data_IF_905848976203
#
_entry.id   IF_905848976203
#
_cell.length_a   1.000
_cell.length_b   1.000
_cell.length_c   1.000
_cell.angle_alpha   90.00
_cell.angle_beta   90.00
_cell.angle_gamma   90.00
#
_symmetry.space_group_name_H-M   'P 1'
#
loop_
_entity.id
_entity.type
_entity.pdbx_description
1 polymer ?
#
# COMPACT_ATOMS: atom_id res chain seq x y z
N UNK A 1 29.30 -9.68 10.31
CA UNK A 1 28.25 -9.89 10.28
C UNK A 1 27.42 -8.87 11.40
N UNK A 2 27.49 -7.74 11.35
CA UNK A 2 26.70 -7.01 12.15
C UNK A 2 24.94 -6.76 11.59
N UNK A 3 24.33 -7.32 12.21
CA UNK A 3 22.89 -6.64 12.10
C UNK A 3 22.92 -5.57 12.83
N UNK A 4 22.15 -4.71 12.19
CA UNK A 4 21.66 -3.39 12.67
C UNK A 4 20.54 -3.11 12.16
N UNK A 5 19.67 -3.33 13.18
CA UNK A 5 18.07 -2.65 13.60
C UNK A 5 18.56 -1.00 13.31
N UNK A 6 18.60 -0.35 12.12
CA UNK A 6 18.69 1.16 12.02
C UNK A 6 17.46 1.61 13.29
N UNK A 7 17.88 2.08 14.15
CA UNK A 7 16.84 2.87 14.80
C UNK A 7 17.31 4.28 14.65
N UNK A 8 16.49 5.15 13.87
CA UNK A 8 16.76 6.55 13.69
C UNK A 8 16.27 7.36 14.97
N UNK A 9 16.99 8.14 16.03
CA UNK A 9 16.85 8.63 16.77
C UNK A 9 16.62 10.26 16.39
N UNK A 10 15.18 10.51 16.69
CA UNK A 10 14.58 11.90 17.09
C UNK A 10 14.19 11.94 18.06
N UNK A 11 14.03 13.50 18.26
CA UNK A 11 13.58 13.46 20.05
C UNK A 11 12.23 13.60 20.22
N UNK A 12 12.54 13.25 21.76
CA UNK A 12 10.75 13.09 22.09
C UNK A 12 10.35 14.55 22.19
N UNK A 13 8.73 14.84 21.47
CA UNK A 13 8.42 16.16 21.91
C UNK A 13 7.20 15.71 23.09
N UNK A 14 7.26 16.24 24.24
CA UNK A 14 6.26 15.49 25.71
C UNK A 14 5.13 16.61 25.60
N UNK A 15 3.89 16.42 24.95
CA UNK A 15 2.59 16.43 24.56
C UNK A 15 2.20 16.59 26.40
N UNK A 16 2.14 17.66 27.39
CA UNK A 16 1.48 17.33 28.67
C UNK A 16 0.16 16.34 27.87
N UNK A 17 -0.73 15.59 28.92
CA UNK A 17 -1.76 14.82 28.63
C UNK A 17 -2.79 15.91 29.81
N UNK A 18 -4.00 16.53 29.33
CA UNK A 18 -4.60 16.93 29.87
C UNK A 18 -6.23 15.96 29.99
N UNK A 19 -6.41 15.62 31.53
CA UNK A 19 -7.68 14.99 32.15
C UNK A 19 -8.84 15.08 31.28
N UNK A 20 -9.49 14.66 30.11
CA UNK A 20 -10.36 14.57 29.39
C UNK A 20 -11.17 13.29 29.69
N UNK A 21 -12.08 12.84 29.95
CA UNK A 21 -12.81 11.77 29.99
C UNK A 21 -12.47 11.04 29.26
N UNK A 22 -11.93 9.40 29.25
CA UNK A 22 -11.76 8.66 28.21
C UNK A 22 -13.11 8.45 27.19
N UNK A 23 -12.59 8.92 25.96
CA UNK A 23 -13.46 8.81 24.81
C UNK A 23 -13.70 6.70 24.71
N UNK A 24 -14.67 6.64 24.19
CA UNK A 24 -14.49 4.66 24.17
C UNK A 24 -13.96 4.60 22.60
N UNK A 25 -14.05 3.37 22.74
CA UNK A 25 -13.23 3.04 21.21
C UNK A 25 -14.16 3.05 19.90
N UNK A 26 -15.30 3.44 19.87
CA UNK A 26 -16.49 3.40 19.31
C UNK A 26 -16.54 5.29 18.86
N UNK A 27 -16.41 5.63 19.62
CA UNK A 27 -15.79 7.87 19.47
C UNK A 27 -14.51 7.64 18.87
N UNK A 28 -13.32 7.44 19.32
CA UNK A 28 -12.01 7.28 19.17
C UNK A 28 -11.98 7.00 17.13
N UNK A 29 -12.71 5.45 17.15
CA UNK A 29 -12.77 4.90 15.43
C UNK A 29 -11.37 4.48 14.89
N UNK A 30 -10.00 4.41 15.66
CA UNK A 30 -8.72 4.17 15.32
C UNK A 30 -7.69 3.44 16.81
N UNK A 31 -7.00 2.53 15.67
CA UNK A 31 -5.88 2.39 17.02
C UNK A 31 -5.37 3.01 17.06
N UNK A 32 -5.30 3.33 18.68
CA UNK A 32 -4.72 4.21 19.31
C UNK A 32 -2.93 3.92 19.97
N UNK A 33 -1.96 4.69 19.80
CA UNK A 33 -0.75 3.85 20.44
C UNK A 33 0.04 5.01 21.22
N UNK A 34 1.01 4.60 21.93
CA UNK A 34 1.57 5.35 22.71
C UNK A 34 2.30 6.50 22.60
N UNK A 35 1.42 7.55 22.91
CA UNK A 35 1.83 9.19 22.56
C UNK A 35 0.87 9.64 21.18
N UNK A 36 -0.28 9.33 20.79
CA UNK A 36 -1.59 9.59 20.80
C UNK A 36 -2.06 10.15 21.88
N UNK A 37 -3.10 11.09 21.33
CA UNK A 37 -3.68 12.54 22.52
C UNK A 37 -4.78 11.78 23.24
N UNK A 38 -5.16 10.49 22.39
CA UNK A 38 -5.95 9.46 22.62
C UNK A 38 -5.84 8.06 23.27
N UNK A 39 -4.99 8.09 23.25
CA UNK A 39 -3.98 7.23 23.88
C UNK A 39 -4.62 6.34 25.25
N UNK A 40 -5.35 5.36 25.59
CA UNK A 40 -5.53 5.34 26.85
C UNK A 40 -5.11 3.90 27.30
N UNK A 41 -4.12 3.60 27.83
CA UNK A 41 -3.56 2.30 29.02
C UNK A 41 -4.90 0.83 28.74
N UNK A 42 -5.88 1.67 29.19
CA UNK A 42 -7.12 0.47 29.55
C UNK A 42 -7.73 0.18 28.03
N UNK A 43 -7.37 0.60 26.90
CA UNK A 43 -7.83 0.19 25.94
C UNK A 43 -7.11 -0.55 25.25
N UNK A 44 -5.86 -0.80 25.74
CA UNK A 44 -4.37 -1.68 24.98
C UNK A 44 -4.70 -2.79 26.33
N UNK A 45 -5.33 -3.98 25.78
CA UNK A 45 -6.11 -4.87 26.81
C UNK A 45 -4.16 -6.14 26.69
N UNK A 46 -3.56 -6.19 25.64
CA UNK A 46 -2.66 -7.08 25.78
C UNK A 46 -1.51 -6.82 25.96
N UNK A 47 -1.03 -5.07 26.04
CA UNK A 47 0.08 -4.10 26.32
C UNK A 47 0.77 -4.09 25.59
N UNK A 48 0.79 -4.20 24.12
CA UNK A 48 1.90 -4.29 23.02
C UNK A 48 1.79 -2.48 23.21
N UNK A 49 1.17 -1.84 23.39
CA UNK A 49 1.68 -0.06 22.95
C UNK A 49 0.13 0.14 22.05
N UNK A 50 -0.68 -0.31 21.56
CA UNK A 50 -1.80 0.08 20.64
C UNK A 50 -3.12 -0.66 21.14
N UNK A 51 -3.81 0.92 21.77
CA UNK A 51 -5.17 0.44 21.99
C UNK A 51 -6.07 0.70 21.02
N UNK A 52 -7.47 0.37 21.06
CA UNK A 52 -8.24 0.59 20.50
C UNK A 52 -8.91 -0.88 19.68
N UNK A 53 -8.49 -1.98 20.15
CA UNK A 53 -8.36 -3.36 19.12
C UNK A 53 -9.71 -3.30 18.73
N UNK A 54 -11.12 -3.13 17.51
CA UNK A 54 -11.80 -3.34 17.27
C UNK A 54 -11.92 -4.72 16.97
N UNK A 55 -12.59 -5.28 17.35
CA UNK A 55 -13.01 -6.97 17.40
C UNK A 55 -14.08 -6.78 16.68
N UNK A 56 -14.91 -8.25 15.19
CA UNK A 56 -15.07 -7.85 14.52
C UNK A 56 -16.88 -7.90 14.34
N UNK A 57 -17.46 -7.11 14.10
CA UNK A 57 -19.02 -8.18 13.85
C UNK A 57 -18.58 -8.84 12.45
N UNK A 58 -18.56 -10.06 12.92
CA UNK A 58 -18.52 -11.07 11.87
C UNK A 58 -18.73 -11.28 10.72
N UNK A 59 -19.94 -10.30 10.90
CA UNK A 59 -21.40 -10.11 9.40
C UNK A 59 -20.49 -8.46 8.88
N UNK A 60 -19.74 -9.37 7.57
CA UNK A 60 -19.53 -8.32 6.43
C UNK A 60 -20.10 -7.02 6.64
N UNK A 61 -18.69 -5.91 6.89
CA UNK A 61 -18.89 -4.40 7.76
C UNK A 61 -19.64 -3.89 7.02
N UNK A 62 -20.75 -3.23 7.59
CA UNK A 62 -21.76 -2.42 6.69
C UNK A 62 -21.51 -1.18 7.46
N UNK A 63 -20.45 -0.17 6.59
CA UNK A 63 -20.29 0.92 7.39
C UNK A 63 -21.00 1.88 6.94
N UNK A 64 -21.89 2.75 7.72
CA UNK A 64 -22.12 3.55 7.25
C UNK A 64 -21.90 5.16 6.85
N UNK A 65 -22.25 4.98 4.91
CA UNK A 65 -21.34 6.27 4.84
C UNK A 65 -21.82 7.22 4.56
N UNK A 66 -22.33 7.79 5.77
CA UNK A 66 -22.92 9.22 6.24
C UNK A 66 -21.96 10.12 6.40
N UNK A 67 -21.22 10.13 6.29
CA UNK A 67 -20.33 11.53 6.22
C UNK A 67 -19.46 11.96 5.42
N UNK A 68 -19.33 11.53 4.31
CA UNK A 68 -18.78 12.21 2.80
C UNK A 68 -18.12 13.29 2.70
N UNK A 69 -16.53 12.14 3.66
CA UNK A 69 -15.45 12.90 3.83
C UNK A 69 -14.37 13.03 2.71
N UNK A 70 -15.42 11.93 1.19
CA UNK A 70 -13.78 11.78 0.49
C UNK A 70 -12.71 10.85 0.43
N UNK A 71 -12.96 10.40 1.77
CA UNK A 71 -11.62 9.56 2.11
C UNK A 71 -11.86 8.15 2.61
N UNK A 72 -10.79 7.18 2.26
CA UNK A 72 -11.50 5.77 2.23
C UNK A 72 -10.03 4.84 1.57
N UNK A 73 -10.04 4.01 1.95
CA UNK A 73 -9.35 2.93 0.69
C UNK A 73 -9.82 1.35 1.01
N UNK A 74 -9.25 0.83 -0.08
CA UNK A 74 -9.34 -1.00 -0.08
C UNK A 74 -8.49 -1.99 0.04
N UNK A 75 -8.14 -2.51 0.97
CA UNK A 75 -7.48 -3.82 0.61
C UNK A 75 -7.78 -4.99 0.69
N UNK A 76 -6.76 -5.70 -0.05
CA UNK A 76 -7.34 -7.35 -1.35
C UNK A 76 -6.52 -7.81 -0.71
N UNK A 77 -7.20 -9.50 -0.25
CA UNK A 77 -6.28 -10.59 0.02
C UNK A 77 -5.41 -11.40 -0.84
N UNK A 78 -4.65 -12.09 -0.78
CA UNK A 78 -3.99 -12.56 -2.09
C UNK A 78 -5.02 -13.53 -2.80
N UNK A 79 -5.79 -14.12 -2.70
CA UNK A 79 -7.28 -14.53 -3.05
C UNK A 79 -8.37 -13.97 -3.65
N UNK A 80 -8.08 -12.36 -3.51
CA UNK A 80 -9.05 -11.57 -4.20
C UNK A 80 -10.23 -10.98 -3.21
N UNK A 81 -10.04 -11.19 -1.95
CA UNK A 81 -11.10 -10.39 -0.99
C UNK A 81 -11.10 -9.28 -1.17
N UNK A 82 -12.03 -8.39 -0.95
CA UNK A 82 -11.95 -6.99 -1.24
C UNK A 82 -12.88 -6.10 0.11
N UNK A 83 -11.70 -5.27 0.92
CA UNK A 83 -12.33 -5.09 1.88
C UNK A 83 -12.34 -3.66 1.80
N UNK A 84 -13.66 -2.94 2.08
CA UNK A 84 -13.35 -1.23 1.79
C UNK A 84 -13.53 -0.79 2.92
N UNK A 85 -13.07 0.73 2.97
CA UNK A 85 -13.02 1.50 4.44
C UNK A 85 -13.50 2.97 3.87
N UNK A 86 -13.71 3.24 5.11
CA UNK A 86 -14.43 4.87 4.77
C UNK A 86 -15.45 4.97 3.80
N UNK A 87 -15.15 6.10 2.37
CA UNK A 87 -16.65 6.52 1.79
C UNK A 87 -15.72 5.19 0.61
N UNK A 88 -15.07 4.46 0.82
CA UNK A 88 -14.25 3.46 -0.33
C UNK A 88 -15.89 2.52 -0.68
N UNK A 89 -16.92 2.69 -1.77
CA UNK A 89 -17.28 1.85 -2.45
C UNK A 89 -17.28 0.73 -2.82
N UNK A 90 -18.04 -0.30 -2.90
CA UNK A 90 -18.11 -1.73 -3.43
C UNK A 90 -18.28 -1.56 -5.06
N UNK A 91 -17.89 -0.79 -5.75
CA UNK A 91 -18.04 -0.62 -6.94
C UNK A 91 -18.02 -1.76 -8.00
N UNK A 92 -19.11 -2.42 -7.56
CA UNK A 92 -18.81 -4.18 -8.29
C UNK A 92 -18.05 -4.82 -7.18
N UNK A 93 -18.99 -5.66 -6.21
CA UNK A 93 -18.81 -6.06 -5.21
C UNK A 93 -18.16 -7.87 -5.92
N UNK A 94 -17.05 -8.78 -6.00
CA UNK A 94 -17.14 -10.03 -6.63
C UNK A 94 -18.73 -10.46 -5.81
N UNK A 95 -18.79 -10.48 -5.14
CA UNK A 95 -20.27 -10.92 -4.26
C UNK A 95 -20.09 -11.79 -3.51
N UNK A 96 -18.92 -12.55 -3.85
CA UNK A 96 -18.13 -14.05 -3.52
C UNK A 96 -16.70 -13.81 -3.30
N UNK A 97 -15.87 -14.39 -2.59
CA UNK A 97 -14.54 -14.26 -2.68
C UNK A 97 -13.97 -14.47 -4.43
N UNK A 98 -13.65 -13.05 -4.90
CA UNK A 98 -13.00 -13.26 -6.62
C UNK A 98 -13.65 -14.48 -6.66
N UNK A 99 -14.89 -14.28 -7.30
CA UNK A 99 -15.66 -15.89 -7.84
C UNK A 99 -15.12 -16.80 -8.66
N UNK A 100 -13.87 -17.74 -8.71
CA UNK A 100 -12.91 -18.87 -9.21
C UNK A 100 -12.52 -16.93 -10.34
N UNK A 101 -11.49 -17.31 -10.74
CA UNK A 101 -10.87 -16.60 -12.02
C UNK A 101 -11.71 -17.33 -13.72
N UNK A 102 -12.56 -16.98 -13.52
CA UNK A 102 -13.71 -17.77 -14.53
C UNK A 102 -14.03 -18.71 -14.47
N UNK A 103 -15.25 -19.59 -15.40
CA UNK A 103 -15.38 -20.89 -15.05
C UNK A 103 -14.51 -22.33 -15.40
N UNK A 104 -13.27 -21.67 -15.41
CA UNK A 104 -12.67 -22.75 -15.87
C UNK A 104 -11.40 -23.24 -14.28
N UNK A 105 -11.89 -23.95 -13.53
CA UNK A 105 -11.52 -24.26 -11.90
C UNK A 105 -10.16 -25.44 -11.98
N UNK A 106 -9.81 -25.63 -12.95
CA UNK A 106 -8.47 -26.36 -13.70
C UNK A 106 -7.31 -25.56 -13.62
N UNK A 107 -7.04 -24.24 -13.35
CA UNK A 107 -5.70 -23.75 -13.64
C UNK A 107 -5.33 -23.78 -11.90
N UNK A 108 -4.37 -23.46 -11.82
CA UNK A 108 -3.83 -22.96 -10.13
C UNK A 108 -4.48 -22.41 -9.97
N UNK A 109 -4.56 -21.40 -9.01
CA UNK A 109 -5.53 -20.57 -8.41
C UNK A 109 -4.64 -19.63 -8.06
N UNK A 110 -4.55 -18.17 -9.34
CA UNK A 110 -3.87 -17.06 -9.89
C UNK A 110 -3.94 -16.65 -8.16
N UNK A 111 -2.95 -15.62 -8.12
CA UNK A 111 -3.29 -14.67 -6.72
C UNK A 111 -3.21 -13.15 -7.52
N UNK A 112 -3.41 -12.51 -6.20
CA UNK A 112 -4.06 -10.84 -6.61
C UNK A 112 -2.11 -11.03 -6.47
N UNK A 113 -1.45 -9.52 -6.96
CA UNK A 113 -0.36 -8.90 -7.10
C UNK A 113 -0.69 -7.50 -6.53
N UNK A 114 -1.65 -6.87 -7.64
CA UNK A 114 -1.98 -5.63 -7.18
C UNK A 114 -3.11 -4.62 -7.21
N UNK A 115 -3.78 -4.24 -6.52
CA UNK A 115 -4.83 -3.18 -7.08
C UNK A 115 -4.64 -2.02 -7.42
N UNK A 116 -5.39 -1.22 -7.93
CA UNK A 116 -4.60 0.33 -8.01
C UNK A 116 -6.19 0.79 -8.73
N UNK A 117 -6.80 2.45 -7.89
CA UNK A 117 -8.11 2.66 -8.32
C UNK A 117 -7.99 3.63 -9.58
N UNK A 118 -9.30 3.91 -9.79
CA UNK A 118 -9.08 4.98 -10.94
C UNK A 118 -9.25 6.36 -10.54
N UNK A 119 -8.59 7.12 -11.27
CA UNK A 119 -8.61 8.69 -11.05
C UNK A 119 -9.45 9.27 -10.26
N UNK A 120 -10.29 8.78 -10.38
CA UNK A 120 -12.17 9.49 -9.85
C UNK A 120 -12.32 9.06 -8.85
N UNK A 121 -11.56 7.35 -8.28
CA UNK A 121 -12.42 6.94 -7.20
C UNK A 121 -13.59 6.06 -7.64
N UNK A 122 -13.67 5.93 -9.00
CA UNK A 122 -15.42 5.10 -9.35
C UNK A 122 -15.21 3.86 -9.29
N UNK A 123 -14.10 3.39 -9.84
CA UNK A 123 -13.68 2.10 -9.72
C UNK A 123 -12.04 1.43 -9.26
N UNK A 124 -11.75 0.12 -9.63
CA UNK A 124 -10.31 -0.20 -10.18
C UNK A 124 -10.23 -1.43 -10.62
N UNK A 125 -8.66 -1.65 -10.91
CA UNK A 125 -8.06 -2.51 -11.17
C UNK A 125 -7.44 -3.70 -10.13
N UNK A 126 -7.49 -4.80 -10.59
CA UNK A 126 -6.83 -5.85 -9.77
C UNK A 126 -6.04 -6.36 -10.86
N UNK A 127 -4.26 -6.78 -10.89
CA UNK A 127 -3.40 -7.38 -11.39
C UNK A 127 -3.26 -8.67 -10.64
N UNK A 128 -3.69 -9.71 -11.24
CA UNK A 128 -2.97 -11.21 -10.78
C UNK A 128 -1.64 -11.60 -11.40
N UNK A 129 -1.00 -12.67 -10.92
CA UNK A 129 -0.06 -13.27 -11.12
C UNK A 129 0.07 -14.49 -12.13
N UNK A 130 -1.05 -14.51 -12.87
CA UNK A 130 -1.72 -15.09 -14.21
C UNK A 130 -1.22 -14.15 -15.57
N UNK A 131 -1.10 -12.29 -15.26
CA UNK A 131 -0.59 -11.19 -15.73
C UNK A 131 -2.73 -10.89 -16.05
N UNK A 132 -3.39 -11.82 -15.86
CA UNK A 132 -4.74 -11.39 -15.96
C UNK A 132 -4.93 -10.21 -15.14
N UNK A 133 -5.46 -8.89 -15.66
CA UNK A 133 -6.12 -7.41 -15.08
C UNK A 133 -7.49 -7.71 -15.20
N UNK A 134 -8.02 -7.63 -14.06
CA UNK A 134 -9.23 -7.53 -13.72
C UNK A 134 -10.35 -5.71 -13.42
N UNK A 135 -11.09 -5.95 -14.04
CA UNK A 135 -11.55 -4.45 -14.06
C UNK A 135 -12.93 -4.19 -13.70
N UNK A 136 -13.31 -3.11 -12.57
CA UNK A 136 -14.37 -3.21 -11.45
C UNK A 136 -15.06 -1.54 -11.13
N UNK A 137 -16.01 -1.29 -12.56
CA UNK A 137 -16.41 0.18 -12.51
C UNK A 137 -15.32 1.11 -13.13
N UNK A 138 -14.70 0.25 -13.72
CA UNK A 138 -13.38 0.65 -14.75
C UNK A 138 -13.68 0.15 -15.90
N UNK A 139 -12.64 0.43 -17.48
CA UNK A 139 -12.42 0.09 -18.77
C UNK A 139 -11.99 -1.32 -18.37
N UNK A 140 -12.01 -2.62 -19.11
CA UNK A 140 -11.20 -3.39 -19.37
C UNK A 140 -10.35 -2.89 -20.68
N UNK A 141 -8.73 -2.96 -20.07
CA UNK A 141 -8.28 -2.59 -21.51
C UNK A 141 -6.94 -3.56 -21.89
N UNK A 142 -6.96 -4.52 -21.56
CA UNK A 142 -5.92 -5.82 -21.78
C UNK A 142 -5.60 -6.68 -20.74
N UNK A 143 -4.48 -7.17 -20.84
CA UNK A 143 -4.20 -8.75 -20.15
C UNK A 143 -2.28 -8.77 -20.56
N UNK A 144 -1.78 -9.27 -19.73
CA UNK A 144 -0.08 -9.64 -20.03
C UNK A 144 -0.32 -10.67 -21.10
N UNK A 145 0.10 -11.25 -22.16
CA UNK A 145 0.30 -11.62 -22.99
C UNK A 145 1.98 -12.55 -22.13
N UNK A 146 2.01 -13.74 -21.15
CA UNK A 146 2.89 -14.32 -20.48
C UNK A 146 3.74 -15.30 -21.40
N UNK A 147 3.23 -16.01 -22.84
CA UNK A 147 3.87 -16.22 -23.61
C UNK A 147 5.28 -15.46 -23.93
N UNK A 148 4.94 -14.18 -23.97
CA UNK A 148 5.92 -13.06 -24.40
C UNK A 148 6.90 -12.86 -23.25
N UNK A 149 6.82 -12.84 -22.12
CA UNK A 149 7.45 -13.12 -20.87
C UNK A 149 8.93 -14.21 -20.83
N UNK A 150 9.54 -13.63 -20.12
CA UNK A 150 10.99 -14.85 -19.85
C UNK A 150 10.09 -15.63 -18.74
N UNK A 151 10.98 -16.96 -18.51
CA UNK A 151 9.96 -18.43 -17.98
C UNK A 151 10.37 -17.52 -15.91
N UNK A 152 11.32 -16.98 -15.79
CA UNK A 152 11.47 -16.25 -14.93
C UNK A 152 10.75 -14.92 -14.66
N UNK A 153 10.14 -14.26 -15.52
CA UNK A 153 9.90 -13.25 -15.12
C UNK A 153 7.97 -13.30 -14.88
N UNK A 154 7.91 -12.03 -14.21
CA UNK A 154 6.49 -12.15 -13.23
C UNK A 154 5.79 -10.68 -13.12
N UNK A 155 4.65 -11.01 -13.65
CA UNK A 155 3.79 -9.33 -13.21
C UNK A 155 4.16 -8.92 -11.97
N UNK A 156 4.48 -7.60 -11.68
CA UNK A 156 4.65 -7.49 -10.34
C UNK A 156 4.01 -6.14 -9.98
N UNK A 157 3.56 -5.24 -10.40
CA UNK A 157 2.52 -4.01 -10.44
C UNK A 157 2.23 -3.43 -11.32
N UNK A 158 1.49 -2.63 -11.46
CA UNK A 158 0.68 -1.59 -12.41
C UNK A 158 0.35 -0.50 -11.52
N UNK A 159 0.31 0.50 -12.70
CA UNK A 159 -0.27 1.86 -12.48
C UNK A 159 -0.63 2.61 -13.63
N UNK A 160 -1.95 3.23 -12.92
CA UNK A 160 -2.87 3.13 -14.69
C UNK A 160 -3.00 4.94 -15.14
N UNK A 161 -2.85 5.21 -16.01
CA UNK A 161 -2.78 6.31 -17.14
C UNK A 161 -4.32 7.58 -16.26
N UNK A 162 -3.80 8.97 -16.08
CA UNK A 162 -4.47 10.50 -15.29
C UNK A 162 -5.82 9.56 -16.15
N UNK A 163 -6.19 9.57 -17.24
CA UNK A 163 -7.41 9.71 -18.07
C UNK A 163 -7.99 8.15 -17.61
N UNK A 164 -7.62 7.31 -17.09
CA UNK A 164 -8.10 5.88 -16.84
C UNK A 164 -8.33 5.17 -18.19
N UNK A 165 -7.80 5.60 -19.23
CA UNK A 165 -7.84 4.98 -20.40
C UNK A 165 -6.20 4.32 -20.61
N UNK A 166 -5.71 4.11 -19.97
CA UNK A 166 -5.07 3.45 -20.05
C UNK A 166 -4.31 2.82 -19.00
N UNK A 167 -2.81 2.03 -18.66
CA UNK A 167 -2.54 1.45 -17.82
C UNK A 167 -1.05 0.69 -18.56
N UNK A 168 0.25 0.86 -17.15
CA UNK A 168 1.58 0.15 -17.26
C UNK A 168 1.11 -0.86 -16.47
N UNK A 169 1.35 -1.96 -16.89
CA UNK A 169 2.10 -3.19 -16.45
C UNK A 169 3.72 -3.55 -16.07
N UNK A 170 4.18 -3.51 -15.03
CA UNK A 170 5.58 -3.50 -14.88
C UNK A 170 5.85 -4.71 -14.54
N UNK A 171 7.13 -5.71 -14.80
CA UNK A 171 7.24 -6.76 -14.44
C UNK A 171 8.23 -7.12 -13.36
N UNK A 172 8.81 -8.04 -12.79
CA UNK A 172 9.94 -8.43 -11.44
C UNK A 172 11.64 -7.86 -12.28
N UNK A 173 11.55 -8.18 -13.42
CA UNK A 173 12.48 -7.75 -14.48
C UNK A 173 12.59 -6.14 -15.17
N UNK A 174 11.81 -5.52 -14.32
CA UNK A 174 11.13 -4.02 -14.81
C UNK A 174 11.00 -3.87 -16.17
N UNK A 175 10.51 -4.71 -16.67
CA UNK A 175 9.91 -4.37 -18.48
C UNK A 175 8.70 -4.19 -18.15
N UNK A 176 8.18 -2.77 -19.14
CA UNK A 176 6.96 -2.30 -19.25
C UNK A 176 6.45 -2.37 -20.47
N UNK A 177 4.53 -3.47 -19.76
CA UNK A 177 4.09 -3.33 -20.81
C UNK A 177 3.00 -2.50 -21.00
N UNK A 178 2.07 -2.02 -22.32
CA UNK A 178 1.63 -0.56 -21.95
C UNK A 178 -0.21 -1.29 -22.85
N UNK A 179 -0.92 -1.16 -22.15
CA UNK A 179 -2.23 -1.05 -22.42
C UNK A 179 -3.28 0.62 -22.27
N UNK A 180 -4.15 0.14 -23.64
CA UNK A 180 -4.74 1.38 -23.57
C UNK A 180 -3.76 2.54 -23.90
N UNK A 181 -3.99 3.77 -23.56
CA UNK A 181 -3.36 4.65 -24.06
C UNK A 181 -1.86 4.82 -23.26
N UNK A 182 -1.61 4.31 -22.79
CA UNK A 182 -0.35 3.97 -21.65
C UNK A 182 0.43 4.72 -22.91
N UNK A 183 1.85 5.06 -22.95
CA UNK A 183 3.45 5.53 -23.41
C UNK A 183 4.30 4.71 -22.54
N UNK A 184 5.43 3.76 -23.78
CA UNK A 184 5.85 3.49 -22.89
C UNK A 184 7.31 4.12 -22.78
N UNK A 185 7.93 4.90 -21.38
CA UNK A 185 9.15 5.99 -21.14
C UNK A 185 10.08 5.42 -20.42
N UNK A 186 10.39 3.82 -21.00
CA UNK A 186 11.97 3.42 -20.95
C UNK A 186 11.57 2.26 -19.41
N UNK A 187 12.24 1.25 -19.64
CA UNK A 187 12.07 0.25 -18.86
C UNK A 187 13.49 -0.32 -18.27
N UNK A 188 13.85 -1.38 -17.97
CA UNK A 188 15.27 -2.08 -16.88
C UNK A 188 15.19 -3.33 -17.45
N UNK A 189 15.13 -3.45 -19.13
CA UNK A 189 15.28 -4.84 -19.56
C UNK A 189 16.68 -5.05 -19.66
N UNK A 190 17.44 -4.10 -20.04
CA UNK A 190 18.80 -4.20 -20.51
C UNK A 190 19.64 -4.36 -19.54
N UNK A 191 19.11 -4.39 -17.89
CA UNK A 191 19.89 -4.15 -16.67
C UNK A 191 19.87 -5.42 -15.89
N UNK A 192 20.64 -5.77 -15.29
CA UNK A 192 20.93 -6.91 -14.36
C UNK A 192 20.41 -6.21 -12.99
N UNK A 193 19.10 -6.38 -12.03
CA UNK A 193 18.37 -5.69 -11.29
C UNK A 193 19.19 -6.81 -10.12
N UNK A 194 19.70 -5.72 -8.82
CA UNK A 194 20.00 -6.48 -7.41
C UNK A 194 18.52 -7.62 -7.08
N UNK A 195 17.52 -6.76 -6.94
CA UNK A 195 16.32 -7.22 -6.51
C UNK A 195 15.24 -7.03 -7.55
N UNK A 196 13.99 -7.83 -7.62
CA UNK A 196 12.82 -7.71 -8.28
C UNK A 196 12.17 -6.31 -7.96
N UNK A 197 11.58 -5.60 -8.68
CA UNK A 197 10.83 -4.83 -8.90
C UNK A 197 8.89 -5.22 -8.38
N UNK A 198 9.35 -4.37 -7.18
CA UNK A 198 7.86 -5.09 -6.47
C UNK A 198 6.68 -3.77 -6.45
N UNK A 199 7.12 -2.56 -7.07
CA UNK A 199 5.68 -1.86 -7.14
C UNK A 199 6.07 -0.52 -7.88
N UNK A 200 5.25 0.55 -8.14
CA UNK A 200 5.24 1.52 -9.15
C UNK A 200 4.36 2.33 -8.84
N UNK A 201 4.77 3.82 -8.86
CA UNK A 201 3.92 4.69 -9.26
C UNK A 201 3.80 5.77 -10.69
N UNK A 202 3.04 6.10 -11.65
CA UNK A 202 2.60 7.43 -12.26
C UNK A 202 2.62 8.22 -11.79
N UNK A 203 3.51 9.38 -12.53
CA UNK A 203 2.77 10.91 -12.20
C UNK A 203 1.14 10.94 -12.54
N UNK A 204 1.13 11.96 -11.53
CA UNK A 204 -0.79 12.27 -11.70
C UNK A 204 -0.82 12.58 -13.39
N UNK A 205 0.01 14.16 -13.51
CA UNK A 205 0.18 13.92 -15.38
C UNK A 205 0.75 13.00 -16.39
N UNK A 206 0.43 11.87 -15.96
CA UNK A 206 1.08 10.56 -16.71
C UNK A 206 2.01 10.62 -17.77
N UNK A 207 3.12 11.80 -17.30
CA UNK A 207 4.60 11.60 -18.33
C UNK A 207 6.01 11.62 -17.74
N UNK A 208 5.50 10.70 -16.60
CA UNK A 208 6.60 9.51 -16.16
C UNK A 208 6.21 8.63 -14.73
N UNK A 209 7.16 7.62 -14.68
CA UNK A 209 6.85 6.85 -13.69
C UNK A 209 7.81 6.42 -12.63
N UNK A 210 7.59 5.85 -11.20
CA UNK A 210 9.11 5.41 -10.05
C UNK A 210 8.40 3.87 -10.58
N UNK A 211 10.17 2.97 -10.29
CA UNK A 211 9.52 1.80 -9.95
C UNK A 211 10.62 1.48 -8.92
N UNK A 212 10.13 0.73 -8.70
CA UNK A 212 10.75 0.15 -7.02
C UNK A 212 11.30 -1.09 -7.37
N UNK A 213 12.68 -1.46 -6.54
CA UNK A 213 12.84 -2.85 -6.28
C UNK A 213 12.81 -3.05 -5.26
N UNK A 214 12.56 -4.43 -4.83
CA UNK A 214 12.93 -4.78 -3.53
C UNK A 214 13.68 -4.70 -2.31
N UNK A 215 15.40 -4.29 -2.69
CA UNK A 215 16.30 -4.02 -2.28
C UNK A 215 16.17 -2.34 -1.98
N UNK A 216 15.42 -1.79 -2.21
CA UNK A 216 14.75 -0.25 -2.11
C UNK A 216 15.28 0.45 -2.87
N UNK A 217 16.39 0.22 -4.16
CA UNK A 217 16.45 0.83 -5.51
C UNK A 217 15.60 1.47 -5.63
N UNK A 218 15.49 2.76 -6.47
CA UNK A 218 14.29 3.62 -7.29
C UNK A 218 14.97 4.17 -8.49
N UNK A 219 13.95 3.41 -9.65
CA UNK A 219 14.43 3.89 -10.82
C UNK A 219 13.38 4.86 -11.48
N UNK A 220 13.59 6.00 -12.28
CA UNK A 220 12.68 6.91 -12.36
C UNK A 220 12.59 7.71 -13.85
N UNK A 221 11.47 7.20 -14.70
CA UNK A 221 11.43 7.20 -16.10
C UNK A 221 10.70 8.77 -16.36
N UNK A 222 10.49 9.31 -17.69
CA UNK A 222 10.23 10.28 -18.25
C UNK A 222 10.72 11.09 -17.26
N UNK A 223 9.73 12.13 -17.11
CA UNK A 223 9.85 13.37 -16.22
C UNK A 223 9.52 13.15 -14.89
N UNK A 224 9.36 11.69 -13.90
CA UNK A 224 9.45 11.35 -12.70
C UNK A 224 11.35 11.90 -12.43
N UNK A 225 11.33 12.56 -11.13
CA UNK A 225 12.58 12.73 -10.42
C UNK A 225 13.42 12.13 -9.57
N UNK A 226 14.10 11.51 -9.77
CA UNK A 226 15.11 10.66 -8.68
C UNK A 226 15.24 11.99 -7.33
N UNK A 227 14.71 11.51 -6.42
CA UNK A 227 15.02 12.25 -4.98
C UNK A 227 16.12 11.38 -4.24
N UNK A 228 16.19 9.74 -4.34
CA UNK A 228 16.86 8.84 -3.39
C UNK A 228 16.64 7.56 -3.79
N UNK A 229 17.79 6.48 -3.03
CA UNK A 229 17.02 5.40 -2.80
C UNK A 229 17.88 4.96 -1.77
N UNK A 230 17.29 3.59 -1.11
CA UNK A 230 18.14 2.81 0.58
C UNK A 230 19.63 2.93 -0.42
N UNK A 231 19.62 1.88 -1.01
CA UNK A 231 21.05 1.91 -1.71
C UNK A 231 22.13 2.75 -1.50
N UNK A 232 22.00 4.34 -1.81
CA UNK A 232 22.29 5.07 -1.75
C UNK A 232 22.71 6.09 0.02
N UNK A 233 22.11 5.83 0.63
CA UNK A 233 21.61 6.07 1.91
C UNK A 233 22.39 4.96 2.61
N UNK A 234 22.15 3.83 2.29
CA UNK A 234 22.59 2.72 3.12
C UNK A 234 23.70 1.92 2.50
N UNK A 235 25.02 2.40 1.92
CA UNK A 235 25.77 1.49 0.78
C UNK A 235 26.31 0.34 1.18
N UNK A 236 26.16 -0.63 0.42
CA UNK A 236 26.62 -2.21 1.26
C UNK A 236 25.77 -2.66 2.50
N UNK A 237 24.76 -2.50 2.29
CA UNK A 237 23.84 -2.67 3.53
C UNK A 237 22.46 -3.80 2.82
N UNK A 238 22.42 -5.03 3.18
CA UNK A 238 21.02 -5.85 2.65
C UNK A 238 19.88 -5.95 4.05
N UNK A 239 19.16 -4.81 3.25
CA UNK A 239 17.89 -4.74 4.00
C UNK A 239 17.34 -6.24 4.87
N UNK A 240 17.51 -6.45 6.01
CA UNK A 240 16.95 -7.82 6.90
C UNK A 240 15.36 -7.50 6.48
N UNK A 241 14.97 -6.70 6.16
CA UNK A 241 13.65 -7.07 5.41
C UNK A 241 13.75 -6.00 3.94
N UNK A 242 12.72 -6.35 3.27
CA UNK A 242 12.42 -5.89 1.83
C UNK A 242 11.38 -4.67 1.63
N UNK A 243 11.80 -3.43 1.15
CA UNK A 243 10.86 -2.79 0.91
C UNK A 243 9.36 -3.21 0.44
N UNK A 244 8.37 -2.35 0.66
CA UNK A 244 7.10 -3.14 0.40
C UNK A 244 6.40 -2.17 -0.23
N UNK A 245 6.60 -0.95 -0.66
CA UNK A 245 6.03 -0.17 -1.64
C UNK A 245 6.55 1.50 -1.41
N UNK A 246 6.40 2.18 -2.62
CA UNK A 246 7.04 3.83 -2.69
C UNK A 246 5.71 4.65 -2.83
N UNK A 247 5.85 6.25 -2.07
CA UNK A 247 4.85 6.70 -1.97
C UNK A 247 4.85 8.02 -2.51
N UNK A 248 4.89 8.66 -4.24
CA UNK A 248 4.93 10.33 -3.48
C UNK A 248 4.59 11.50 -2.64
N UNK A 249 5.41 12.23 -2.87
CA UNK A 249 4.32 13.72 -2.05
C UNK A 249 3.45 13.93 -2.81
N UNK A 250 2.64 15.01 -2.15
CA UNK A 250 1.90 15.72 -3.35
C UNK A 250 2.40 16.50 -4.16
N UNK A 251 3.52 17.24 -3.60
CA UNK A 251 4.57 18.07 -4.10
C UNK A 251 5.26 17.03 -5.39
N UNK A 252 5.27 16.02 -5.48
CA UNK A 252 5.99 15.19 -6.29
C UNK A 252 7.79 15.48 -6.05
N UNK A 253 8.39 16.41 -4.92
CA UNK A 253 9.16 16.65 -4.75
C UNK A 253 9.44 15.50 -3.89
N UNK A 254 9.09 14.72 -3.54
CA UNK A 254 9.97 13.38 -2.41
C UNK A 254 8.86 12.36 -2.95
N UNK A 255 9.55 11.57 -1.58
CA UNK A 255 8.60 10.06 -1.67
C UNK A 255 8.69 9.25 -0.31
N UNK A 256 7.99 8.48 0.13
CA UNK A 256 8.16 7.87 1.03
C UNK A 256 8.25 6.52 0.68
N UNK A 257 9.65 5.57 1.59
CA UNK A 257 9.24 4.31 1.38
C UNK A 257 8.93 3.58 2.75
N UNK A 258 8.70 2.58 2.61
CA UNK A 258 8.34 1.24 3.41
C UNK A 258 8.86 0.05 3.69
N UNK A 259 9.30 -0.57 4.23
CA UNK A 259 10.24 -1.37 4.60
C UNK A 259 9.47 -2.39 5.50
N UNK A 260 9.26 -3.96 5.16
CA UNK A 260 8.64 -5.10 6.04
C UNK A 260 8.14 -4.74 6.92
N UNK A 261 9.23 -4.28 8.58
CA UNK A 261 9.29 -4.57 9.16
C UNK A 261 8.56 -2.75 10.04
N UNK A 262 8.04 -2.05 8.79
CA UNK A 262 7.62 -0.90 9.09
C UNK A 262 8.32 0.35 9.25
N UNK A 263 9.91 0.15 8.70
CA UNK A 263 10.63 0.97 8.67
C UNK A 263 10.04 2.14 7.66
N UNK A 264 10.62 3.38 7.55
CA UNK A 264 10.04 3.86 7.00
C UNK A 264 11.38 5.20 6.31
N UNK A 265 11.55 5.10 4.85
CA UNK A 265 12.29 5.94 4.28
C UNK A 265 11.74 7.23 3.26
N UNK A 266 12.35 8.58 4.35
CA UNK A 266 11.87 10.01 3.24
C UNK A 266 12.91 10.49 2.40
N UNK A 267 12.61 10.95 1.49
CA UNK A 267 13.57 11.21 0.33
C UNK A 267 13.11 12.68 -0.26
N UNK A 268 13.84 13.74 -1.07
CA UNK A 268 13.81 15.00 -1.37
C UNK A 268 12.49 15.90 -0.13
N UNK A 269 12.03 16.32 -0.38
CA UNK A 269 10.98 17.13 0.45
C UNK A 269 9.63 16.50 1.13
N UNK A 270 9.81 15.06 1.05
CA UNK A 270 9.06 14.12 2.28
C UNK A 270 9.11 14.24 3.42
N UNK A 271 8.62 14.74 4.15
CA UNK A 271 8.78 14.98 5.63
C UNK A 271 8.47 13.26 6.41
N UNK A 272 9.32 13.01 6.73
CA UNK A 272 9.18 11.82 8.08
C UNK A 272 7.90 12.06 9.05
N UNK A 273 6.61 11.09 9.01
CA UNK A 273 5.49 11.34 9.80
C UNK A 273 5.77 9.93 11.19
N UNK A 274 6.94 9.06 10.91
CA UNK A 274 6.93 8.16 12.05
C UNK A 274 7.11 6.92 11.45
N UNK A 275 7.24 5.80 12.32
CA UNK A 275 7.60 4.15 11.53
C UNK A 275 7.18 3.36 13.09
N UNK A 276 6.92 2.09 12.68
CA UNK A 276 6.48 1.08 13.63
C UNK A 276 7.66 0.92 14.33
N UNK A 277 9.33 0.91 14.33
CA UNK A 277 10.74 0.56 14.84
C UNK A 277 10.68 1.96 15.83
N UNK A 278 10.02 3.53 15.48
CA UNK A 278 10.42 4.61 15.93
C UNK A 278 9.28 4.35 17.27
N UNK A 279 8.36 3.61 17.22
CA UNK A 279 7.31 3.73 18.29
C UNK A 279 7.69 2.36 19.34
N UNK A 280 8.71 1.94 18.91
CA UNK A 280 9.11 0.21 19.14
C UNK A 280 8.31 -0.57 19.49
N UNK A 281 7.47 -0.38 18.00
CA UNK A 281 6.20 -1.51 17.74
C UNK A 281 6.92 -2.60 16.68
N UNK A 282 6.30 -4.09 16.97
CA UNK A 282 7.18 -4.71 16.03
C UNK A 282 5.88 -4.98 15.19
N UNK A 283 5.69 -5.06 14.08
CA UNK A 283 4.10 -5.54 13.65
C UNK A 283 4.89 -7.33 13.29
N UNK A 284 2.99 -7.98 13.78
CA UNK A 284 2.84 -9.17 13.79
C UNK A 284 3.14 -9.94 12.74
N UNK A 285 2.43 -9.38 11.30
CA UNK A 285 3.17 -9.95 9.87
C UNK A 285 3.52 -8.95 9.57
N UNK A 286 4.52 -8.92 8.32
CA UNK A 286 5.12 -8.25 7.37
C UNK A 286 4.34 -6.51 7.13
N UNK A 287 4.79 -5.60 7.15
CA UNK A 287 3.73 -4.49 6.44
C UNK A 287 4.32 -4.41 4.42
N UNK A 288 2.96 -4.83 3.89
CA UNK A 288 3.17 -5.16 2.31
C UNK A 288 2.85 -3.93 1.44
N UNK A 289 2.95 -2.89 2.14
CA UNK A 289 2.15 -1.56 1.35
C UNK A 289 2.52 -0.37 2.44
N UNK A 290 2.37 0.75 1.38
CA UNK A 290 2.30 2.10 1.73
C UNK A 290 1.27 3.01 0.88
N UNK A 291 0.54 3.41 1.49
CA UNK A 291 -0.46 4.55 0.55
C UNK A 291 -0.47 5.77 1.20
N UNK A 292 -0.91 7.03 0.14
CA UNK A 292 -0.75 8.54 0.56
C UNK A 292 -1.98 8.74 1.51
N UNK A 293 -1.59 9.68 2.49
CA UNK A 293 -3.09 9.82 3.17
C UNK A 293 -3.07 10.89 3.98
N UNK A 294 -3.91 12.21 3.17
CA UNK A 294 -3.23 13.57 3.51
C UNK A 294 -1.70 14.19 3.20
N UNK A 295 -1.33 14.75 4.23
CA UNK A 295 0.09 15.04 4.57
C UNK A 295 1.12 13.91 4.90
N UNK A 296 0.51 12.68 4.86
CA UNK A 296 1.27 11.43 5.45
C UNK A 296 1.14 10.23 4.80
N UNK A 297 1.16 8.79 5.45
CA UNK A 297 0.68 7.91 4.69
C UNK A 297 -0.08 6.95 6.45
N UNK A 298 -0.39 5.77 5.00
CA UNK A 298 -1.03 4.78 5.95
C UNK A 298 0.20 3.62 5.69
N UNK A 299 0.39 2.95 6.81
CA UNK A 299 0.53 1.23 6.42
C UNK A 299 0.07 0.36 6.63
N UNK A 300 0.19 -0.81 6.01
CA UNK A 300 -0.87 -2.21 5.63
C UNK A 300 0.23 -3.30 6.26
N UNK A 301 -0.30 -3.86 6.77
CA UNK A 301 0.01 -5.39 7.55
C UNK A 301 -0.51 -6.31 6.40
N UNK A 302 0.59 -7.60 6.59
CA UNK A 302 -0.78 -8.82 5.88
C UNK A 302 -1.16 -9.01 6.60
N UNK A 303 -1.69 -8.90 7.80
CA UNK A 303 -2.64 -9.40 8.25
C UNK A 303 -3.99 -8.66 8.48
N UNK A 304 -4.02 -7.55 7.61
CA UNK A 304 -4.33 -6.54 7.42
C UNK A 304 -4.59 -5.57 8.53
N UNK A 305 -3.86 -5.33 9.25
CA UNK A 305 -3.70 -4.67 10.41
C UNK A 305 -3.25 -2.77 9.90
N UNK A 306 -3.68 -2.02 10.02
CA UNK A 306 -3.05 -0.21 9.42
C UNK A 306 -2.63 0.70 10.48
N UNK A 307 -1.50 0.46 10.15
CA UNK A 307 -0.62 1.88 10.84
C UNK A 307 -0.82 3.70 10.04
N UNK A 308 -1.54 4.26 10.71
CA UNK A 308 -1.74 5.62 10.34
C UNK A 308 -0.62 6.77 11.13
N UNK A 309 0.06 7.47 10.15
CA UNK A 309 0.96 8.35 10.43
C UNK A 309 0.42 9.57 9.30
N UNK A 310 -0.62 10.06 9.34
CA UNK A 310 -1.14 10.93 8.45
C UNK A 310 -1.96 11.97 9.39
N UNK A 311 -2.49 12.93 8.98
CA UNK A 311 -3.58 14.33 9.53
C UNK A 311 -4.88 13.80 8.84
N UNK A 312 -4.85 12.23 8.46
CA UNK A 312 -6.70 12.21 7.95
C UNK A 312 -6.74 11.17 9.05
N UNK A 313 -8.48 11.64 9.73
CA UNK A 313 -8.70 10.44 10.12
C UNK A 313 -8.57 9.10 9.59
N UNK A 314 -9.06 7.95 10.50
CA UNK A 314 -8.98 6.62 10.24
C UNK A 314 -9.99 6.01 10.37
N UNK A 315 -9.99 5.19 9.46
CA UNK A 315 -11.48 4.68 8.68
C UNK A 315 -11.48 3.15 8.80
N UNK A 316 -11.00 2.39 9.53
CA UNK A 316 -10.76 0.90 9.76
C UNK A 316 -9.57 0.18 9.61
N UNK A 317 -9.79 -0.89 10.06
CA UNK A 317 -8.64 -1.93 9.68
C UNK A 317 -9.42 -3.41 10.13
N UNK A 318 -8.60 -4.21 9.55
CA UNK A 318 -8.78 -5.97 9.81
C UNK A 318 -7.94 -6.37 10.75
N UNK A 319 -6.83 -5.36 11.77
CA UNK A 319 -6.04 -5.65 12.52
C UNK A 319 -7.34 -6.48 13.61
N UNK A 320 -6.34 -7.82 14.27
CA UNK A 320 -7.50 -8.64 15.83
C UNK A 320 -8.53 -9.28 14.81
N UNK A 321 -8.76 -9.35 13.40
CA UNK A 321 -9.30 -10.04 13.14
C UNK A 321 -8.95 -11.50 12.26
N UNK A 322 -9.13 -12.59 12.33
CA UNK A 322 -8.54 -13.35 11.36
C UNK A 322 -8.79 -13.63 10.19
N UNK A 323 -8.19 -12.68 9.20
CA UNK A 323 -8.38 -12.74 7.97
C UNK A 323 -8.07 -14.15 7.18
N UNK A 324 -8.99 -14.92 6.09
CA UNK A 324 -8.66 -16.00 6.09
C UNK A 324 -7.41 -16.21 4.91
N UNK A 325 -6.85 -15.27 4.59
CA UNK A 325 -5.95 -15.12 3.61
C UNK A 325 -4.93 -13.83 3.73
N UNK A 326 -3.80 -13.36 3.36
CA UNK A 326 -2.82 -12.43 3.50
C UNK A 326 -3.68 -11.36 2.56
N UNK A 327 -3.68 -10.03 3.59
CA UNK A 327 -3.47 -8.77 2.28
C UNK A 327 -1.85 -8.68 1.62
N UNK A 328 -2.14 -8.38 0.74
CA UNK A 328 -1.38 -8.24 -0.34
C UNK A 328 -1.15 -6.68 -1.36
N UNK A 329 -1.88 -6.24 -1.00
CA UNK A 329 -2.31 -4.86 -1.99
C UNK A 329 -3.14 -3.66 -1.00
N UNK A 330 -3.16 -2.56 -1.50
CA UNK A 330 -4.16 -1.30 -0.79
C UNK A 330 -4.06 -0.16 -1.46
N UNK A 331 -5.26 0.32 -2.04
CA UNK A 331 -5.37 1.40 -3.10
C UNK A 331 -6.37 2.45 -1.81
N UNK A 332 -5.88 3.51 -1.92
CA UNK A 332 -6.68 4.68 -1.57
C UNK A 332 -7.78 5.37 -2.79
N UNK A 333 -8.63 6.14 -2.07
CA UNK A 333 -9.42 6.84 -2.85
C UNK A 333 -8.40 7.88 -3.21
N UNK A 334 -8.86 8.33 -4.46
CA UNK A 334 -7.97 9.33 -5.00
C UNK A 334 -8.86 11.00 -4.25
N UNK A 335 -7.94 11.70 -3.56
CA UNK A 335 -8.44 12.64 -3.12
C UNK A 335 -8.63 13.15 -1.44
N UNK A 336 -7.68 11.47 -1.15
CA UNK A 336 -7.62 11.51 0.24
C UNK A 336 -6.03 12.26 1.14
#
# INVERSE_FOLDING_TARGET
>A
MLLVSVVVLVASVVVPATGAAAATCAEIGHKVFVGDSDYAPNLDADGDGVGCESFPDTSRPTYDSTTGTGAGYWMIDEIGRLYPFGDAQRSGDPGEPLGSLGPDANSATARVVKVVSSSDGSGYWVLDDSGTVHAYGVPQLGSVDMATLDADEKPSTMSPTPGDDGYWVFTSKGRVLTFGTATPMGDLTAFTLDGPIIDSVALPDGSGYYMLGSDGGVFAFGNAKFWGSVPQVLPGVMLDCPVGGIVPTSTLQGYWMVACDGGVFAFGDAGFRGSLPGLGVTPVQPVVGMVRNGSGYLMVASDGGIFNFSDQPFVGSLGGLQVPSPIVSVAVLPGA
#
